data_IF_702122708002
#
_entry.id   IF_702122708002
#
_cell.length_a   1.000
_cell.length_b   1.000
_cell.length_c   1.000
_cell.angle_alpha   90.00
_cell.angle_beta   90.00
_cell.angle_gamma   90.00
#
_symmetry.space_group_name_H-M   'P 1'
#
loop_
_entity.id
_entity.type
_entity.pdbx_description
1 polymer ?
#
# COMPACT_ATOMS: atom_id res chain seq x y z
N UNK A 1 -24.76 -14.20 12.65
CA UNK A 1 -24.45 -12.61 13.87
C UNK A 1 -23.66 -11.74 12.43
N UNK A 2 -24.90 -10.95 12.65
CA UNK A 2 -24.29 -9.68 11.45
C UNK A 2 -22.92 -8.75 12.22
N UNK A 3 -21.59 -8.65 11.04
CA UNK A 3 -20.14 -8.28 11.70
C UNK A 3 -20.75 -6.58 11.10
N UNK A 4 -21.21 -5.65 11.11
CA UNK A 4 -21.55 -4.80 10.60
C UNK A 4 -21.23 -4.39 11.47
N UNK A 5 -20.14 -3.35 11.55
CA UNK A 5 -19.68 -2.23 12.76
C UNK A 5 -20.71 -1.02 12.26
N UNK A 6 -20.82 -0.03 13.16
CA UNK A 6 -21.67 0.93 13.34
C UNK A 6 -21.05 2.24 12.21
N UNK A 7 -20.12 1.81 11.15
CA UNK A 7 -19.34 2.80 10.12
C UNK A 7 -19.86 1.87 8.87
N UNK A 8 -20.59 0.88 8.78
CA UNK A 8 -21.00 0.61 7.24
C UNK A 8 -19.53 -0.74 6.73
N UNK A 9 -18.27 -0.49 7.39
CA UNK A 9 -17.59 -1.64 7.08
C UNK A 9 -17.35 -2.52 7.60
N UNK A 10 -17.15 -3.66 7.47
CA UNK A 10 -16.80 -4.89 7.87
C UNK A 10 -15.14 -4.97 8.65
N UNK A 11 -15.09 -5.42 9.74
CA UNK A 11 -13.59 -5.68 10.35
C UNK A 11 -12.54 -5.57 9.02
N UNK A 12 -12.68 -6.73 8.22
CA UNK A 12 -11.85 -7.15 7.55
C UNK A 12 -11.37 -5.85 6.52
N UNK A 13 -12.33 -5.13 6.11
CA UNK A 13 -12.50 -3.99 5.16
C UNK A 13 -11.65 -3.21 5.41
N UNK A 14 -12.17 -2.68 6.77
CA UNK A 14 -11.19 -1.94 7.87
C UNK A 14 -9.27 -1.97 7.78
N UNK A 15 -9.35 -3.51 8.26
CA UNK A 15 -7.92 -3.43 8.54
C UNK A 15 -7.15 -3.53 6.97
N UNK A 16 -7.54 -3.80 5.84
CA UNK A 16 -7.30 -3.77 4.29
C UNK A 16 -6.95 -2.20 4.44
N UNK A 17 -8.33 -1.39 4.26
CA UNK A 17 -7.86 0.20 4.43
C UNK A 17 -6.51 0.67 5.36
N UNK A 18 -6.61 0.26 6.19
CA UNK A 18 -5.98 0.82 7.44
C UNK A 18 -4.12 0.32 7.06
N UNK A 19 -4.26 -1.04 6.47
CA UNK A 19 -2.86 -1.23 5.77
C UNK A 19 -2.59 -0.38 4.25
N UNK A 20 -3.53 -0.20 3.45
CA UNK A 20 -3.25 0.68 2.80
C UNK A 20 -2.95 1.63 2.70
N UNK A 21 -3.46 2.81 3.77
CA UNK A 21 -3.23 3.92 3.65
C UNK A 21 -1.77 4.02 4.21
N UNK A 22 -1.50 2.66 5.23
CA UNK A 22 0.31 2.97 5.51
C UNK A 22 1.52 3.09 4.26
N UNK A 23 0.81 1.45 3.57
CA UNK A 23 1.37 1.55 2.16
C UNK A 23 1.77 2.35 1.53
N UNK A 24 0.72 3.06 1.16
CA UNK A 24 0.97 4.18 0.36
C UNK A 24 1.61 5.84 0.85
N UNK A 25 1.67 5.91 2.28
CA UNK A 25 2.26 6.76 3.18
C UNK A 25 3.93 6.41 2.84
N UNK A 26 4.30 5.03 3.33
CA UNK A 26 5.70 4.66 2.64
C UNK A 26 6.37 4.71 1.43
N UNK A 27 5.15 4.31 0.81
CA UNK A 27 5.80 4.64 -1.03
C UNK A 27 5.68 5.52 -1.45
N UNK A 28 4.99 6.81 -0.96
CA UNK A 28 5.05 7.62 -1.76
C UNK A 28 5.87 9.28 -1.17
N UNK A 29 6.17 8.83 0.16
CA UNK A 29 6.78 9.71 1.11
C UNK A 29 8.23 9.53 1.08
N UNK A 30 8.35 8.37 1.58
CA UNK A 30 9.67 7.73 2.24
C UNK A 30 10.43 7.29 1.11
N UNK A 31 9.95 6.67 0.40
CA UNK A 31 10.74 5.75 -0.60
C UNK A 31 11.44 6.76 -1.81
N UNK A 32 10.11 7.89 -1.92
CA UNK A 32 10.82 8.75 -3.38
C UNK A 32 12.02 9.63 -2.65
N UNK A 33 12.18 10.11 -1.02
CA UNK A 33 13.16 10.43 -0.66
C UNK A 33 14.33 10.27 -0.84
N UNK A 34 14.39 8.71 -0.40
CA UNK A 34 15.69 7.83 -0.37
C UNK A 34 15.99 7.28 -1.85
N UNK A 35 15.00 7.47 -3.09
CA UNK A 35 15.54 7.28 -4.28
C UNK A 35 16.36 8.72 -4.25
N UNK A 36 15.92 9.54 -4.27
CA UNK A 36 16.79 11.32 -4.42
C UNK A 36 18.03 11.35 -3.67
N UNK A 37 17.95 10.48 -2.46
CA UNK A 37 19.02 11.21 -2.27
C UNK A 37 20.34 9.77 -2.56
N UNK A 38 19.48 8.64 -2.70
CA UNK A 38 20.79 7.84 -3.49
C UNK A 38 21.44 8.56 -4.85
N UNK A 39 20.61 9.04 -5.81
CA UNK A 39 21.07 9.39 -7.04
C UNK A 39 21.69 10.89 -6.72
N UNK A 40 21.49 11.78 -5.59
CA UNK A 40 22.43 12.79 -5.28
C UNK A 40 23.32 12.43 -4.10
N UNK A 41 23.68 11.10 -4.39
CA UNK A 41 24.94 10.91 -3.98
C UNK A 41 25.59 9.59 -5.01
N UNK A 42 25.30 9.87 -6.23
CA UNK A 42 26.05 8.74 -7.10
C UNK A 42 25.61 7.33 -6.63
N UNK A 43 24.48 6.96 -5.72
CA UNK A 43 24.71 5.68 -5.82
C UNK A 43 23.60 5.09 -6.23
N UNK A 44 23.81 4.71 -7.67
CA UNK A 44 22.56 4.48 -8.38
C UNK A 44 22.24 2.77 -8.38
N UNK A 45 23.37 2.07 -7.86
CA UNK A 45 22.71 0.85 -7.07
C UNK A 45 22.05 0.96 -5.87
N UNK A 46 21.62 1.57 -5.03
CA UNK A 46 20.77 1.68 -4.02
C UNK A 46 19.62 2.84 -4.19
N UNK A 47 19.64 3.22 -5.73
CA UNK A 47 18.62 4.25 -6.15
C UNK A 47 17.73 3.09 -6.80
N UNK A 48 18.57 1.93 -7.42
CA UNK A 48 17.89 0.91 -8.25
C UNK A 48 17.17 0.34 -7.53
N UNK A 49 17.81 -0.45 -6.14
CA UNK A 49 17.28 -1.40 -5.10
C UNK A 49 15.56 -1.07 -4.21
N UNK A 50 16.01 0.50 -3.91
CA UNK A 50 14.90 1.45 -3.80
C UNK A 50 13.63 1.17 -4.90
N UNK A 51 13.82 1.57 -6.13
CA UNK A 51 13.18 1.60 -7.01
C UNK A 51 12.18 -0.01 -7.18
N UNK A 52 13.48 -0.79 -6.99
CA UNK A 52 12.86 -2.27 -6.88
C UNK A 52 11.78 -2.57 -5.88
N UNK A 53 12.19 -1.94 -4.60
CA UNK A 53 11.30 -1.67 -3.21
C UNK A 53 9.40 -1.45 -3.31
N UNK A 54 9.88 -0.34 -4.37
CA UNK A 54 8.33 0.79 -4.86
C UNK A 54 8.11 0.02 -5.53
N UNK A 55 8.85 -0.28 -6.50
CA UNK A 55 7.68 -1.39 -7.79
C UNK A 55 6.97 -2.71 -6.90
N UNK A 56 7.34 -2.75 -5.80
CA UNK A 56 6.93 -4.33 -5.27
C UNK A 56 6.12 -3.90 -4.29
N UNK A 57 6.36 -2.63 -3.73
CA UNK A 57 4.97 -2.27 -2.75
C UNK A 57 3.96 -1.71 -3.84
N UNK A 58 3.87 -1.25 -4.88
CA UNK A 58 3.08 -1.06 -6.03
C UNK A 58 2.12 -2.07 -6.19
N UNK A 59 2.86 -3.11 -6.15
CA UNK A 59 2.13 -4.39 -6.50
C UNK A 59 1.07 -5.11 -5.21
N UNK A 60 1.87 -4.71 -3.58
CA UNK A 60 1.03 -4.92 -3.00
C UNK A 60 0.02 -4.07 -2.65
N UNK A 61 -0.14 -2.69 -2.92
CA UNK A 61 -1.52 -1.97 -3.20
C UNK A 61 -2.18 -2.42 -3.71
N UNK A 62 -1.93 -2.89 -5.40
CA UNK A 62 -3.15 -3.21 -6.23
C UNK A 62 -3.37 -4.54 -5.62
N UNK A 63 -2.98 -5.72 -5.12
CA UNK A 63 -3.35 -7.06 -4.09
C UNK A 63 -4.75 -6.52 -3.32
N UNK A 64 -3.94 -5.67 -2.33
CA UNK A 64 -5.29 -5.17 -1.37
C UNK A 64 -6.13 -4.64 -1.64
N UNK A 65 -6.16 -3.69 -2.68
CA UNK A 65 -7.21 -3.23 -3.65
C UNK A 65 -8.10 -4.24 -4.09
N UNK A 66 -7.81 -5.45 -4.76
CA UNK A 66 -8.61 -5.89 -5.77
C UNK A 66 -9.34 -6.91 -4.31
N UNK A 67 -8.77 -7.52 -2.96
CA UNK A 67 -9.13 -8.01 -2.08
C UNK A 67 -10.09 -7.40 -1.03
N UNK A 68 -10.30 -5.74 -1.60
CA UNK A 68 -11.25 -4.76 -0.69
C UNK A 68 -12.10 -4.83 -1.76
N UNK A 69 -12.14 -4.76 -3.35
CA UNK A 69 -13.14 -4.62 -3.78
C UNK A 69 -14.08 -6.00 -4.25
N UNK A 70 -13.16 -6.71 -4.14
CA UNK A 70 -13.88 -8.64 -3.94
C UNK A 70 -14.80 -8.53 -1.97
N UNK A 71 -14.44 -8.05 -1.05
CA UNK A 71 -14.73 -7.61 -0.12
C UNK A 71 -16.45 -7.12 -0.14
N UNK A 72 -16.07 -5.89 -0.96
CA UNK A 72 -17.40 -5.32 -0.60
C UNK A 72 -18.63 -5.71 -1.97
N UNK A 73 -17.85 -6.45 -2.87
CA UNK A 73 -18.50 -7.01 -4.08
C UNK A 73 -19.79 -8.14 -3.68
N UNK A 74 -18.80 -8.90 -2.85
CA UNK A 74 -19.14 -9.99 -2.17
C UNK A 74 -20.39 -10.27 -1.22
N UNK A 75 -20.39 -8.85 -0.48
CA UNK A 75 -21.49 -8.18 0.32
C UNK A 75 -22.88 -7.92 -0.34
N UNK A 76 -22.78 -7.28 -1.59
CA UNK A 76 -23.95 -6.43 -2.50
C UNK A 76 -24.83 -7.46 -2.66
#
# INVERSE_FOLDING_TARGET
MSNITDTGLTNRAYDILRTLGKDADFLYDTIGKYIQDAEKDGRQDLAEMWKTIKQDGEKHVRLLKDALEKEIHQES
#
